data_IF_262087394523
#
_entry.id   IF_262087394523
#
_cell.length_a   1.000
_cell.length_b   1.000
_cell.length_c   1.000
_cell.angle_alpha   90.00
_cell.angle_beta   90.00
_cell.angle_gamma   90.00
#
_symmetry.space_group_name_H-M   'P 1'
#
loop_
_entity.id
_entity.type
_entity.pdbx_description
1 polymer ?
#
# COMPACT_ATOMS: atom_id res chain seq x y z
N UNK A 1 -4.16 -56.96 43.14
CA UNK A 1 -4.95 -56.00 42.55
C UNK A 1 -4.76 -54.78 43.42
N UNK A 2 -4.99 -54.49 44.43
CA UNK A 2 -4.65 -53.02 44.87
C UNK A 2 -3.11 -52.40 44.78
N UNK A 3 -1.91 -52.98 44.68
CA UNK A 3 -0.79 -52.56 44.29
C UNK A 3 -1.02 -51.70 43.09
N UNK A 4 -1.42 -52.21 42.23
CA UNK A 4 -1.39 -51.41 40.86
C UNK A 4 -2.49 -49.91 40.47
N UNK A 5 -3.45 -50.11 41.14
CA UNK A 5 -4.32 -48.99 41.75
C UNK A 5 -3.29 -47.88 41.92
N UNK A 6 -2.82 -48.16 43.48
CA UNK A 6 -1.57 -47.39 44.16
C UNK A 6 -0.59 -46.49 43.22
N UNK A 7 -0.08 -47.45 42.44
CA UNK A 7 0.85 -46.99 41.44
C UNK A 7 0.61 -45.92 40.72
N UNK A 8 -1.11 -46.13 40.04
CA UNK A 8 -1.67 -45.51 38.82
C UNK A 8 -2.26 -43.95 39.66
N UNK A 9 -2.60 -44.13 40.68
CA UNK A 9 -3.12 -42.72 41.25
C UNK A 9 -2.06 -42.22 41.74
N UNK A 10 -0.57 -42.62 42.19
CA UNK A 10 0.95 -41.83 42.70
C UNK A 10 1.55 -41.16 41.49
N UNK A 11 1.40 -41.89 39.94
CA UNK A 11 1.54 -41.03 38.83
C UNK A 11 0.60 -40.06 38.30
N UNK A 12 -0.09 -40.06 38.42
CA UNK A 12 -1.28 -39.03 38.02
C UNK A 12 -1.06 -37.87 39.24
N UNK A 13 -0.60 -38.20 40.47
CA UNK A 13 -0.65 -36.98 40.83
C UNK A 13 0.87 -36.14 41.26
N UNK A 14 1.59 -37.21 40.89
CA UNK A 14 3.52 -36.41 40.97
C UNK A 14 3.62 -36.12 39.32
N UNK A 15 2.70 -35.81 38.52
CA UNK A 15 3.12 -34.75 37.28
C UNK A 15 2.62 -33.17 37.43
N UNK A 16 3.94 -32.13 37.70
CA UNK A 16 3.02 -31.06 37.52
C UNK A 16 2.58 -30.55 36.37
N UNK A 17 1.89 -29.95 36.86
CA UNK A 17 0.67 -29.43 35.80
C UNK A 17 1.29 -28.19 34.93
N UNK A 18 2.26 -28.00 34.64
CA UNK A 18 3.51 -27.28 33.85
C UNK A 18 3.42 -27.20 32.21
N UNK A 19 2.43 -27.83 31.37
CA UNK A 19 2.71 -27.44 30.44
C UNK A 19 1.27 -27.14 29.82
N UNK A 20 0.60 -25.85 29.94
CA UNK A 20 -0.17 -25.31 28.71
C UNK A 20 -0.27 -23.48 28.91
N UNK A 21 0.70 -23.25 29.46
CA UNK A 21 0.84 -21.70 28.52
C UNK A 21 1.15 -21.71 27.10
N UNK A 22 0.86 -22.31 26.48
CA UNK A 22 1.40 -21.70 25.20
C UNK A 22 1.02 -20.24 25.05
N UNK A 23 2.14 -19.76 25.02
CA UNK A 23 2.37 -18.52 24.66
C UNK A 23 1.80 -18.33 23.50
N UNK A 24 0.92 -17.56 23.49
CA UNK A 24 0.42 -16.86 22.40
C UNK A 24 1.05 -15.40 22.53
N UNK A 25 2.34 -15.89 21.41
CA UNK A 25 3.83 -14.58 21.36
C UNK A 25 2.71 -14.22 20.02
N UNK A 26 2.51 -12.58 20.79
CA UNK A 26 1.64 -11.91 19.61
C UNK A 26 2.53 -12.20 18.37
N UNK A 27 2.33 -12.88 17.37
CA UNK A 27 2.66 -12.72 16.24
C UNK A 27 2.52 -11.18 15.78
N UNK A 28 3.46 -10.14 16.49
CA UNK A 28 3.68 -8.91 15.94
C UNK A 28 3.66 -8.95 14.23
N UNK A 29 2.55 -8.58 13.41
CA UNK A 29 2.92 -9.14 12.28
C UNK A 29 4.62 -9.03 11.66
N UNK A 30 5.01 -10.08 11.28
CA UNK A 30 6.20 -10.62 10.53
C UNK A 30 6.05 -9.63 8.96
N UNK A 31 5.81 -8.36 9.17
CA UNK A 31 6.19 -7.76 7.50
C UNK A 31 7.13 -8.12 7.35
N UNK A 32 7.16 -9.57 6.51
CA UNK A 32 7.99 -10.33 5.56
C UNK A 32 8.80 -9.11 5.18
N UNK A 33 10.41 -9.17 5.82
CA UNK A 33 11.20 -8.45 4.97
C UNK A 33 11.78 -8.62 3.85
N UNK A 34 11.03 -8.12 2.71
CA UNK A 34 10.84 -8.53 1.79
C UNK A 34 12.58 -8.07 1.35
N UNK A 35 13.73 -8.21 0.59
CA UNK A 35 15.13 -7.75 0.40
C UNK A 35 14.81 -6.94 -0.66
N UNK A 36 13.84 -7.44 -1.67
CA UNK A 36 13.97 -6.91 -3.35
C UNK A 36 12.68 -6.80 -3.34
N UNK A 37 12.15 -5.78 -4.20
CA UNK A 37 10.68 -5.22 -5.14
C UNK A 37 10.02 -6.46 -5.52
N UNK A 38 10.99 -7.64 -6.35
CA UNK A 38 10.54 -8.40 -6.87
C UNK A 38 9.83 -9.64 -5.44
N UNK A 39 10.61 -9.61 -4.86
CA UNK A 39 9.98 -10.91 -4.03
C UNK A 39 9.13 -10.44 -2.95
N UNK A 40 8.55 -9.10 -2.71
CA UNK A 40 7.08 -8.27 -2.69
C UNK A 40 6.08 -8.44 -3.89
N UNK A 41 6.85 -7.96 -4.70
CA UNK A 41 6.16 -8.26 -6.01
C UNK A 41 5.22 -10.07 -6.17
N UNK A 42 5.46 -10.77 -5.87
CA UNK A 42 5.44 -12.28 -6.21
C UNK A 42 4.67 -12.81 -5.09
N UNK A 43 5.09 -12.29 -3.77
CA UNK A 43 3.85 -12.42 -2.18
C UNK A 43 2.36 -11.43 -3.12
N UNK A 44 1.92 -11.11 -4.19
CA UNK A 44 1.17 -10.72 -4.92
C UNK A 44 0.07 -11.58 -5.95
N UNK A 45 -1.51 -11.23 -5.45
CA UNK A 45 -1.89 -12.13 -6.39
C UNK A 45 -2.26 -12.55 -7.37
N UNK A 46 -2.26 -13.51 -8.09
CA UNK A 46 -2.23 -13.27 -9.70
C UNK A 46 -1.08 -12.30 -10.29
N UNK A 47 0.08 -12.18 -9.88
CA UNK A 47 1.53 -12.09 -10.56
C UNK A 47 2.34 -12.86 -10.49
N UNK A 48 2.94 -13.34 -11.43
CA UNK A 48 3.26 -14.58 -11.96
C UNK A 48 4.98 -13.82 -12.29
N UNK A 49 6.12 -14.22 -11.70
CA UNK A 49 7.38 -13.67 -11.77
C UNK A 49 8.28 -14.89 -12.42
N UNK A 50 8.73 -14.53 -13.63
CA UNK A 50 9.91 -15.65 -13.89
C UNK A 50 11.18 -15.25 -14.58
N UNK A 51 11.98 -16.17 -13.81
CA UNK A 51 13.54 -15.63 -13.64
C UNK A 51 13.92 -14.80 -12.08
N UNK A 52 14.89 -14.82 -11.83
CA UNK A 52 15.54 -14.00 -10.66
C UNK A 52 15.99 -12.84 -10.48
N UNK A 53 16.32 -12.12 -9.58
CA UNK A 53 16.63 -10.68 -9.41
C UNK A 53 18.00 -10.43 -8.79
N UNK A 54 18.26 -11.43 -7.96
CA UNK A 54 19.58 -11.44 -7.57
C UNK A 54 20.56 -10.96 -8.48
N UNK A 55 20.96 -11.15 -9.75
CA UNK A 55 21.54 -10.59 -11.04
C UNK A 55 21.63 -8.92 -11.60
N UNK A 56 20.97 -8.23 -10.45
CA UNK A 56 20.30 -7.04 -11.45
C UNK A 56 19.91 -6.63 -12.42
N UNK A 57 19.20 -7.62 -13.15
CA UNK A 57 18.42 -8.08 -14.18
C UNK A 57 17.23 -7.94 -13.85
N UNK A 58 16.17 -7.72 -14.11
CA UNK A 58 14.64 -7.43 -14.21
C UNK A 58 14.18 -8.68 -14.53
N UNK A 59 13.24 -9.22 -13.34
CA UNK A 59 12.97 -10.68 -14.20
C UNK A 59 11.46 -10.16 -14.77
N UNK A 60 10.95 -11.17 -15.67
CA UNK A 60 9.80 -10.87 -16.36
C UNK A 60 8.50 -11.23 -15.33
N UNK A 61 7.70 -10.44 -15.72
CA UNK A 61 6.44 -10.10 -14.98
C UNK A 61 5.42 -10.48 -15.72
N UNK A 62 4.36 -11.55 -15.05
CA UNK A 62 2.94 -11.68 -16.02
C UNK A 62 1.92 -11.32 -14.59
N UNK A 63 0.51 -10.92 -15.22
CA UNK A 63 -0.28 -10.24 -14.76
C UNK A 63 -1.65 -11.75 -15.68
N UNK A 64 -2.10 -12.18 -14.77
CA UNK A 64 -3.25 -13.80 -14.66
C UNK A 64 -2.21 -14.83 -14.84
N UNK A 65 -0.70 -14.73 -14.96
CA UNK A 65 -0.04 -16.36 -14.90
C UNK A 65 0.00 -16.19 -16.38
N UNK A 66 1.12 -17.21 -16.63
CA UNK A 66 1.67 -17.85 -18.21
C UNK A 66 0.01 -18.55 -19.08
N UNK A 67 -0.37 -18.04 -19.92
CA UNK A 67 -1.18 -18.63 -20.41
C UNK A 67 -0.71 -19.32 -21.65
N UNK A 68 -1.09 -20.46 -22.02
CA UNK A 68 -0.79 -20.73 -23.44
C UNK A 68 -0.56 -20.25 -24.62
N UNK A 69 -1.25 -19.06 -24.65
CA UNK A 69 -1.24 -18.45 -25.82
C UNK A 69 -0.20 -17.29 -25.68
N UNK A 70 0.53 -17.68 -26.71
CA UNK A 70 2.43 -17.01 -27.27
C UNK A 70 2.56 -15.74 -27.01
N UNK A 71 1.37 -14.42 -26.67
CA UNK A 71 1.44 -13.45 -26.31
C UNK A 71 2.03 -13.13 -24.49
N UNK A 72 3.23 -13.70 -24.39
CA UNK A 72 3.73 -13.18 -23.38
C UNK A 72 4.03 -11.65 -22.82
N UNK A 73 3.02 -10.76 -22.85
CA UNK A 73 2.97 -9.36 -22.02
C UNK A 73 3.20 -9.16 -21.48
N UNK A 74 3.72 -8.50 -21.07
CA UNK A 74 4.51 -7.46 -19.90
C UNK A 74 3.25 -6.20 -19.76
N UNK A 75 2.87 -6.46 -18.14
CA UNK A 75 2.28 -5.13 -17.66
C UNK A 75 3.14 -4.20 -17.93
N UNK A 76 2.33 -3.24 -17.77
CA UNK A 76 2.78 -1.65 -17.38
C UNK A 76 3.60 -1.38 -16.21
N UNK A 77 4.49 -1.36 -15.62
CA UNK A 77 4.69 -0.54 -14.47
C UNK A 77 5.12 0.68 -14.36
N UNK A 78 4.62 1.27 -13.26
CA UNK A 78 3.82 2.58 -12.60
C UNK A 78 4.23 2.91 -11.47
N UNK A 79 5.39 3.99 -11.54
CA UNK A 79 6.01 4.06 -9.97
C UNK A 79 5.19 5.80 -9.49
N UNK A 80 4.96 6.03 -8.70
CA UNK A 80 4.46 7.17 -8.12
C UNK A 80 3.41 8.15 -9.42
N UNK A 81 2.78 7.43 -10.62
CA UNK A 81 2.05 8.11 -11.61
C UNK A 81 3.36 8.24 -12.67
N UNK A 82 4.78 7.73 -12.76
CA UNK A 82 5.40 7.68 -13.64
C UNK A 82 5.79 6.35 -14.63
N UNK A 83 5.51 6.70 -15.68
CA UNK A 83 5.58 4.72 -16.40
C UNK A 83 7.18 4.95 -16.13
N UNK A 84 6.85 3.74 -16.42
CA UNK A 84 8.89 2.77 -15.74
C UNK A 84 9.24 1.45 -16.19
N UNK A 85 10.16 1.15 -16.99
CA UNK A 85 10.62 -0.26 -17.11
C UNK A 85 11.69 -0.82 -16.32
N UNK A 86 11.51 -0.15 -15.48
CA UNK A 86 12.57 -1.03 -14.40
C UNK A 86 11.98 -0.55 -13.13
N UNK A 87 12.32 -1.39 -11.93
CA UNK A 87 11.56 -0.91 -10.71
C UNK A 87 12.98 -1.47 -9.20
N UNK A 88 13.81 -2.27 -10.30
CA UNK A 88 14.99 -2.86 -9.17
C UNK A 88 15.82 -1.42 -8.40
N UNK A 89 15.67 -0.58 -8.05
CA UNK A 89 16.05 0.59 -7.76
C UNK A 89 15.28 1.01 -6.69
N UNK A 90 13.98 0.72 -6.81
CA UNK A 90 12.86 0.94 -5.32
C UNK A 90 13.02 -0.02 -3.95
N UNK A 91 13.66 0.25 -3.13
CA UNK A 91 13.65 -0.08 -1.85
C UNK A 91 12.55 -0.92 -1.43
N UNK A 92 12.36 -1.97 -0.82
CA UNK A 92 10.72 -2.36 0.08
C UNK A 92 10.36 -1.48 0.69
N UNK A 93 11.73 -1.14 1.80
CA UNK A 93 11.51 -0.03 3.00
C UNK A 93 10.80 1.30 2.37
N UNK A 94 10.81 1.60 1.49
CA UNK A 94 10.25 2.83 1.14
C UNK A 94 8.81 2.86 -0.02
N UNK A 95 8.71 1.36 -0.05
CA UNK A 95 6.91 0.97 -0.93
C UNK A 95 6.27 1.29 -0.04
N UNK A 96 5.13 2.12 0.02
CA UNK A 96 4.20 2.27 0.86
C UNK A 96 2.78 1.44 0.41
N UNK A 97 2.50 1.33 -1.11
CA UNK A 97 1.60 0.21 -1.76
C UNK A 97 1.91 -0.60 -3.00
N UNK A 98 1.59 -1.54 -3.05
CA UNK A 98 1.79 -2.04 -4.38
C UNK A 98 0.11 -2.08 -4.75
N UNK A 99 -0.24 -1.97 -6.50
CA UNK A 99 -1.67 -2.17 -6.68
C UNK A 99 -1.27 -2.98 -7.72
N UNK A 100 -2.16 -3.56 -7.74
CA UNK A 100 -2.09 -5.03 -9.15
C UNK A 100 -3.69 -4.52 -9.96
N UNK A 101 -3.33 -3.66 -11.17
CA UNK A 101 -4.46 -3.45 -12.01
C UNK A 101 -4.77 -4.44 -13.13
N UNK A 102 -5.68 -5.51 -12.83
CA UNK A 102 -6.04 -6.48 -13.87
C UNK A 102 -7.03 -6.03 -15.05
N UNK A 103 -8.12 -5.34 -14.21
CA UNK A 103 -9.54 -5.52 -14.88
C UNK A 103 -9.59 -3.84 -16.12
N UNK A 104 -10.35 -3.77 -16.50
CA UNK A 104 -10.69 -2.56 -17.50
C UNK A 104 -10.39 -1.61 -16.55
N UNK A 105 -10.30 -1.15 -15.75
CA UNK A 105 -9.54 0.38 -14.99
C UNK A 105 -8.82 0.62 -14.99
N UNK A 106 -7.81 -0.35 -15.91
CA UNK A 106 -6.22 -0.32 -16.42
C UNK A 106 -6.17 0.28 -17.99
N UNK A 107 -7.56 0.59 -18.32
CA UNK A 107 -7.69 1.20 -19.57
C UNK A 107 -7.32 2.89 -19.65
N UNK A 108 -6.90 3.46 -17.98
CA UNK A 108 -6.94 4.62 -17.51
C UNK A 108 -5.23 5.16 -18.12
N UNK A 109 -4.30 3.82 -18.07
CA UNK A 109 -3.26 3.79 -18.82
C UNK A 109 -3.15 3.63 -19.83
N UNK A 110 -4.12 4.02 -20.61
CA UNK A 110 -4.19 4.06 -22.12
C UNK A 110 -3.91 2.66 -22.77
N UNK A 111 -3.28 2.25 -24.22
CA UNK A 111 -2.97 0.86 -24.45
C UNK A 111 -1.76 -0.33 -23.74
N UNK A 112 -0.83 0.64 -23.11
CA UNK A 112 -0.20 0.33 -22.32
C UNK A 112 -0.56 -0.67 -21.19
N UNK A 113 -1.56 -0.53 -20.83
CA UNK A 113 -2.01 -0.89 -19.76
C UNK A 113 -3.21 -1.88 -19.79
N UNK A 114 -3.42 -2.60 -21.28
CA UNK A 114 -4.66 -3.27 -21.79
C UNK A 114 -4.20 -4.79 -20.83
N UNK A 115 -2.70 -4.56 -20.53
CA UNK A 115 -2.16 -5.98 -19.96
C UNK A 115 -2.33 -6.26 -18.58
N UNK A 116 -2.58 -5.28 -18.32
CA UNK A 116 -2.54 -5.10 -16.67
C UNK A 116 -1.25 -3.74 -16.38
N UNK A 117 -1.86 -3.22 -14.86
CA UNK A 117 -0.65 -2.17 -14.39
C UNK A 117 -0.42 -2.89 -13.17
N UNK A 118 0.51 -2.75 -13.27
CA UNK A 118 1.67 -2.99 -11.47
C UNK A 118 1.88 -0.96 -11.49
N UNK A 119 1.10 -0.77 -10.05
CA UNK A 119 1.30 0.71 -9.78
C UNK A 119 2.10 0.77 -8.09
N UNK A 120 3.29 0.89 -8.08
CA UNK A 120 4.13 1.21 -6.99
C UNK A 120 3.51 2.70 -6.06
N UNK A 121 3.63 2.98 -5.65
CA UNK A 121 3.70 4.02 -4.29
C UNK A 121 4.82 4.40 -3.43
N UNK A 122 5.46 5.18 -3.35
CA UNK A 122 6.32 5.54 -2.41
C UNK A 122 6.07 6.10 -1.23
N UNK A 123 6.50 6.16 0.10
CA UNK A 123 6.04 6.87 1.01
C UNK A 123 6.33 8.27 0.66
N UNK A 124 7.10 8.39 0.03
CA UNK A 124 7.69 9.83 -0.06
C UNK A 124 6.67 10.55 -0.78
N UNK A 125 6.38 9.74 -2.10
CA UNK A 125 5.29 10.31 -2.53
C UNK A 125 3.80 10.78 -2.06
N UNK A 126 2.97 10.02 -0.83
CA UNK A 126 2.16 10.13 -0.43
C UNK A 126 2.85 11.15 0.56
N UNK A 127 3.71 11.52 1.46
CA UNK A 127 3.89 12.84 1.85
C UNK A 127 3.62 13.31 1.44
N UNK A 128 4.45 13.77 0.38
CA UNK A 128 4.42 15.10 -0.76
C UNK A 128 3.07 15.34 -1.06
N UNK A 129 1.73 14.19 -1.28
CA UNK A 129 0.53 14.49 -1.86
C UNK A 129 0.06 15.48 -0.81
N UNK A 130 0.28 14.58 0.36
CA UNK A 130 -0.45 14.90 1.52
C UNK A 130 -0.03 16.85 1.88
N UNK A 131 1.20 17.17 1.63
CA UNK A 131 1.78 18.14 2.02
C UNK A 131 1.33 19.09 1.00
N UNK A 132 1.36 18.68 -0.40
CA UNK A 132 0.35 19.75 -1.41
C UNK A 132 -0.95 20.00 -1.04
N UNK A 133 -1.57 18.61 -0.31
CA UNK A 133 -3.37 19.42 -0.04
C UNK A 133 -3.29 19.80 1.09
N UNK A 134 -2.66 20.06 2.14
CA UNK A 134 -2.32 20.88 3.51
C UNK A 134 -2.45 22.28 2.45
N UNK A 135 -1.06 22.47 2.13
CA UNK A 135 -1.04 24.08 1.42
C UNK A 135 -2.33 24.28 0.34
N UNK A 136 -2.89 23.40 -0.39
CA UNK A 136 -4.13 24.29 -1.01
C UNK A 136 -5.08 24.42 -0.10
N UNK A 137 -5.54 23.64 0.94
CA UNK A 137 -6.60 23.65 1.95
C UNK A 137 -6.25 25.22 2.83
N UNK A 138 -4.74 25.61 3.09
CA UNK A 138 -4.91 26.75 3.68
C UNK A 138 -4.97 28.01 2.77
N UNK A 139 -4.25 27.95 1.43
CA UNK A 139 -4.60 29.13 0.17
C UNK A 139 -6.32 28.87 0.15
N UNK A 140 -6.58 28.12 0.16
CA UNK A 140 -8.73 27.96 -0.51
C UNK A 140 -9.28 28.95 1.22
N UNK A 141 -8.46 28.48 2.46
CA UNK A 141 -9.72 29.07 3.82
C UNK A 141 -8.74 30.70 3.72
N UNK A 142 -7.48 30.96 3.41
CA UNK A 142 -7.12 31.92 3.39
C UNK A 142 -7.68 32.87 2.27
N UNK A 143 -7.66 32.71 1.29
CA UNK A 143 -8.74 33.33 0.20
C UNK A 143 -10.18 33.54 0.30
N UNK A 144 -10.82 32.80 0.57
CA UNK A 144 -12.27 32.79 1.07
C UNK A 144 -12.52 33.46 2.45
N UNK A 145 -11.82 33.66 2.98
CA UNK A 145 -11.66 35.17 4.27
C UNK A 145 -11.58 36.29 4.01
N UNK A 146 -10.27 36.30 3.11
CA UNK A 146 -10.19 37.63 2.67
C UNK A 146 -11.35 38.18 1.76
N UNK A 147 -11.86 37.40 0.91
CA UNK A 147 -12.86 37.96 0.02
C UNK A 147 -14.19 38.09 1.07
N UNK A 148 -14.39 37.02 2.02
CA UNK A 148 -15.71 37.81 2.93
C UNK A 148 -15.55 38.77 3.38
N UNK A 149 -14.00 39.52 3.72
CA UNK A 149 -13.90 40.76 4.77
C UNK A 149 -13.93 41.57 3.76
N UNK A 150 -13.37 41.44 2.64
CA UNK A 150 -13.62 42.74 1.54
C UNK A 150 -15.27 43.05 0.53
N UNK A 151 -15.76 41.55 1.16
CA UNK A 151 -17.60 42.13 0.46
C UNK A 151 -18.16 42.76 1.75
N UNK A 152 -17.83 42.35 3.45
CA UNK A 152 -18.42 43.14 4.35
C UNK A 152 -18.10 44.35 4.55
N UNK A 153 -16.86 44.95 4.56
CA UNK A 153 -16.55 46.16 4.13
C UNK A 153 -17.22 47.04 3.10
N UNK A 154 -17.35 46.28 2.06
CA UNK A 154 -18.06 47.06 1.09
C UNK A 154 -19.69 47.41 1.27
N UNK A 155 -20.42 46.63 1.48
CA UNK A 155 -21.79 46.77 1.88
C UNK A 155 -21.49 47.95 3.21
N UNK A 156 -20.79 47.87 3.92
CA UNK A 156 -20.82 49.45 5.26
C UNK A 156 -20.58 50.54 4.31
N UNK A 157 -19.95 50.74 3.54
CA UNK A 157 -19.74 51.69 2.20
C UNK A 157 -20.04 52.42 2.15
N UNK A 158 -21.61 51.06 1.11
CA UNK A 158 -22.23 51.56 0.08
C UNK A 158 -23.52 51.80 1.44
N UNK A 159 -24.08 51.41 2.45
CA UNK A 159 -24.83 51.47 3.23
C UNK A 159 -24.56 53.44 3.99
N UNK A 160 -23.39 53.85 4.05
CA UNK A 160 -23.14 55.11 4.13
C UNK A 160 -23.52 56.19 2.97
N UNK A 161 -23.14 55.51 2.05
CA UNK A 161 -23.49 56.65 0.82
C UNK A 161 -24.67 56.54 0.58
N UNK A 162 -25.95 55.82 0.75
CA UNK A 162 -27.25 55.84 1.16
C UNK A 162 -28.02 56.66 1.94
N UNK A 163 -27.45 56.97 3.40
CA UNK A 163 -27.89 57.41 4.42
C UNK A 163 -27.81 59.07 4.21
N UNK A 164 -26.96 59.89 3.09
CA UNK A 164 -26.66 61.08 3.21
C UNK A 164 -27.22 61.32 1.76
N UNK A 165 -28.19 61.11 1.41
CA UNK A 165 -29.42 61.74 0.39
C UNK A 165 -31.17 61.32 0.98
#
# INVERSE_FOLDING_TARGET
MKRVILYIVAMVLLFPLQALSQGVEKVKDSKVKYTNIIDMLRGEPGVTIVGSSDGGTMPLIYIRGIGTNSNSVEPLLVVDGIHTDNIMYLRPEDVYSITVIKDGTAAIYGMRGANGVIEIRTKSSVEAEKQRAEKQKTARKTSRRERRALRDSLAVVSDSLKVSR
#
